data_IF_482045117793
#
_entry.id   IF_482045117793
#
_cell.length_a   1.000
_cell.length_b   1.000
_cell.length_c   1.000
_cell.angle_alpha   90.00
_cell.angle_beta   90.00
_cell.angle_gamma   90.00
#
_symmetry.space_group_name_H-M   'P 1'
#
loop_
_entity.id
_entity.type
_entity.pdbx_description
1 polymer ?
#
# COMPACT_ATOMS: atom_id res chain seq x y z
N UNK A 1 2.27 -10.08 47.10
CA UNK A 1 1.17 -10.36 45.84
C UNK A 1 1.29 -9.14 45.31
N UNK A 2 1.59 -8.52 44.21
CA UNK A 2 2.14 -7.37 43.19
C UNK A 2 0.30 -7.71 42.34
N UNK A 3 -0.60 -7.52 42.11
CA UNK A 3 -1.98 -7.65 41.51
C UNK A 3 -1.21 -7.51 39.99
N UNK A 4 -0.66 -7.79 38.76
CA UNK A 4 -0.63 -7.72 37.59
C UNK A 4 -2.01 -6.75 37.02
N UNK A 5 -2.44 -5.85 37.23
CA UNK A 5 -3.15 -5.37 36.26
C UNK A 5 -3.40 -5.51 34.85
N UNK A 6 -4.00 -6.94 34.24
CA UNK A 6 -3.76 -6.96 32.82
C UNK A 6 -4.49 -5.78 31.89
N UNK A 7 -3.53 -5.72 31.15
CA UNK A 7 -4.13 -4.59 29.87
C UNK A 7 -5.49 -5.01 28.73
N UNK A 8 -6.37 -6.10 28.89
CA UNK A 8 -7.56 -6.69 28.78
C UNK A 8 -8.52 -5.95 28.84
N UNK A 9 -9.14 -5.08 29.53
CA UNK A 9 -10.13 -4.42 30.03
C UNK A 9 -10.55 -2.98 28.77
N UNK A 10 -9.61 -2.65 28.38
CA UNK A 10 -10.46 -0.89 27.50
C UNK A 10 -10.50 -1.26 26.38
N UNK A 11 -10.68 -2.13 25.59
CA UNK A 11 -10.85 -2.22 23.74
C UNK A 11 -12.65 -3.05 24.06
N UNK A 12 -13.25 -1.64 23.92
CA UNK A 12 -14.92 -1.35 23.82
C UNK A 12 -15.19 -2.24 22.14
N UNK A 13 -16.40 -2.96 22.20
CA UNK A 13 -16.85 -3.60 20.69
C UNK A 13 -15.93 -2.57 19.82
N UNK A 14 -15.15 -2.81 18.80
CA UNK A 14 -14.85 -1.72 17.53
C UNK A 14 -16.05 -1.58 16.48
N UNK A 15 -16.57 -0.55 16.42
CA UNK A 15 -17.59 -0.05 15.53
C UNK A 15 -18.45 -0.77 15.14
N UNK A 16 -20.10 -0.39 15.34
CA UNK A 16 -20.94 -1.52 15.20
C UNK A 16 -21.10 -2.33 14.00
N UNK A 17 -21.55 -3.13 13.78
CA UNK A 17 -22.42 -3.21 12.03
C UNK A 17 -22.76 -2.09 10.93
N UNK A 18 -23.97 -1.15 11.74
CA UNK A 18 -23.80 -0.14 11.00
C UNK A 18 -23.45 0.67 10.06
N UNK A 19 -21.93 1.24 11.70
CA UNK A 19 -20.91 1.89 10.68
C UNK A 19 -20.56 0.94 9.61
N UNK A 20 -20.09 -0.25 9.57
CA UNK A 20 -19.15 -0.67 8.65
C UNK A 20 -20.37 -0.81 7.47
N UNK A 21 -21.25 -0.63 7.94
CA UNK A 21 -22.90 -1.14 6.65
C UNK A 21 -22.49 -0.18 5.85
N UNK A 22 -22.86 1.18 6.59
CA UNK A 22 -22.46 2.80 6.15
C UNK A 22 -21.11 3.10 5.09
N UNK A 23 -20.41 2.55 5.92
CA UNK A 23 -18.60 2.74 4.87
C UNK A 23 -19.55 1.89 3.67
N UNK A 24 -19.97 0.43 3.96
CA UNK A 24 -19.53 -0.42 2.40
C UNK A 24 -20.97 -0.11 1.69
N UNK A 25 -22.07 0.54 1.89
CA UNK A 25 -23.27 1.48 1.37
C UNK A 25 -22.60 2.40 0.39
N UNK A 26 -21.86 3.58 0.88
CA UNK A 26 -20.86 4.60 0.41
C UNK A 26 -20.06 4.19 -1.07
N UNK A 27 -19.40 3.05 -0.33
CA UNK A 27 -18.40 2.05 -1.30
C UNK A 27 -19.13 1.55 -2.73
N UNK A 28 -20.13 0.95 -2.10
CA UNK A 28 -20.78 0.55 -3.54
C UNK A 28 -21.81 1.64 -4.26
N UNK A 29 -21.96 2.57 -3.76
CA UNK A 29 -22.58 4.17 -4.40
C UNK A 29 -21.70 4.65 -5.30
N UNK A 30 -20.51 4.12 -4.87
CA UNK A 30 -18.95 4.97 -5.71
C UNK A 30 -18.92 4.33 -7.13
N UNK A 31 -18.99 2.77 -6.64
CA UNK A 31 -18.28 1.59 -7.77
C UNK A 31 -19.59 1.54 -8.46
N UNK A 32 -20.69 1.08 -8.11
CA UNK A 32 -21.96 1.20 -8.91
C UNK A 32 -21.74 2.75 -9.86
N UNK A 33 -21.20 3.93 -9.65
CA UNK A 33 -21.09 5.24 -10.32
C UNK A 33 -20.18 4.67 -11.09
N UNK A 34 -18.81 4.47 -10.56
CA UNK A 34 -17.87 4.34 -11.55
C UNK A 34 -17.89 3.37 -12.62
N UNK A 35 -18.70 2.14 -12.62
CA UNK A 35 -19.17 1.04 -13.39
C UNK A 35 -20.08 1.82 -14.54
N UNK A 36 -21.09 2.38 -13.97
CA UNK A 36 -22.36 2.98 -15.05
C UNK A 36 -21.28 4.15 -15.79
N UNK A 37 -20.85 4.84 -15.01
CA UNK A 37 -19.74 5.53 -15.99
C UNK A 37 -18.69 5.08 -17.51
N UNK A 38 -18.33 4.43 -16.83
CA UNK A 38 -17.22 3.08 -17.74
C UNK A 38 -17.95 2.70 -18.85
N UNK A 39 -19.11 2.00 -18.99
CA UNK A 39 -20.23 0.92 -19.65
C UNK A 39 -20.64 1.83 -20.39
N UNK A 40 -21.32 3.30 -20.03
CA UNK A 40 -22.18 3.78 -20.80
C UNK A 40 -21.91 4.88 -21.78
N UNK A 41 -20.61 5.19 -22.20
CA UNK A 41 -19.46 5.35 -23.07
C UNK A 41 -19.49 7.26 -23.06
N UNK A 42 -19.23 7.61 -21.30
CA UNK A 42 -18.94 8.35 -21.03
C UNK A 42 -17.27 8.87 -20.90
N UNK A 43 -16.52 7.61 -21.05
CA UNK A 43 -15.09 7.51 -21.33
C UNK A 43 -14.28 8.28 -22.18
N UNK A 44 -14.01 9.08 -22.52
CA UNK A 44 -13.28 9.34 -23.44
C UNK A 44 -12.85 10.90 -22.88
N UNK A 45 -13.18 11.62 -21.87
CA UNK A 45 -12.78 12.59 -21.17
C UNK A 45 -11.80 12.45 -20.15
N UNK A 46 -10.48 12.97 -20.66
CA UNK A 46 -9.86 13.49 -19.06
C UNK A 46 -11.01 13.67 -18.07
N UNK A 47 -10.81 13.85 -17.03
CA UNK A 47 -12.52 14.24 -15.96
C UNK A 47 -11.26 14.53 -14.53
N UNK A 48 -11.76 16.02 -14.13
CA UNK A 48 -11.02 16.61 -13.30
C UNK A 48 -11.36 15.96 -11.82
N UNK A 49 -10.64 16.18 -10.86
CA UNK A 49 -11.15 15.63 -9.29
C UNK A 49 -12.47 16.32 -8.75
N UNK A 50 -12.80 16.93 -9.31
CA UNK A 50 -14.00 18.14 -9.71
C UNK A 50 -15.31 17.25 -9.50
N UNK A 51 -15.23 16.83 -10.83
CA UNK A 51 -16.60 16.03 -11.42
C UNK A 51 -16.98 14.89 -10.27
N UNK A 52 -15.56 14.44 -9.63
CA UNK A 52 -15.78 12.88 -8.74
C UNK A 52 -16.40 13.58 -7.38
N UNK A 53 -15.74 14.78 -7.18
CA UNK A 53 -16.24 15.07 -5.88
C UNK A 53 -18.02 15.84 -5.97
N UNK A 54 -18.35 16.00 -6.64
CA UNK A 54 -19.87 16.76 -6.90
C UNK A 54 -20.46 15.34 -6.95
N UNK A 55 -19.94 14.08 -7.22
CA UNK A 55 -20.62 12.33 -6.93
C UNK A 55 -21.05 12.08 -5.17
N UNK A 56 -20.01 12.60 -4.79
CA UNK A 56 -20.00 12.48 -3.13
C UNK A 56 -21.07 12.92 -2.64
N UNK A 57 -21.07 14.31 -2.88
CA UNK A 57 -22.26 15.05 -2.51
C UNK A 57 -23.36 15.02 -2.54
N UNK A 58 -23.86 14.72 -3.94
CA UNK A 58 -25.31 14.51 -4.10
C UNK A 58 -26.30 13.08 -3.77
N UNK A 59 -25.71 12.40 -2.61
CA UNK A 59 -26.62 12.09 -1.28
C UNK A 59 -27.98 11.14 -2.32
N UNK A 60 -28.08 10.41 -3.50
CA UNK A 60 -29.48 9.75 -3.54
C UNK A 60 -28.94 8.53 -3.46
N UNK A 61 -29.88 8.03 -2.51
CA UNK A 61 -29.77 6.61 -2.38
C UNK A 61 -30.93 5.92 -3.96
N UNK A 62 -30.65 4.76 -4.45
CA UNK A 62 -31.14 4.30 -5.34
C UNK A 62 -31.15 2.85 -4.60
N UNK A 63 -31.70 2.65 -3.67
CA UNK A 63 -31.54 0.74 -3.62
C UNK A 63 -31.11 -0.13 -4.94
N UNK A 64 -30.25 -0.95 -5.07
CA UNK A 64 -30.31 -2.14 -5.93
C UNK A 64 -30.22 -3.02 -5.16
N UNK A 65 -30.78 -3.99 -5.11
CA UNK A 65 -30.64 -5.46 -4.71
C UNK A 65 -29.77 -5.92 -5.64
N UNK A 66 -28.78 -6.90 -5.39
CA UNK A 66 -27.38 -7.38 -6.28
C UNK A 66 -25.67 -6.79 -6.16
N UNK A 67 -25.83 -7.24 -4.59
CA UNK A 67 -23.98 -6.77 -5.20
C UNK A 67 -23.53 -7.83 -5.50
N UNK A 68 -23.63 -9.40 -5.48
CA UNK A 68 -23.00 -10.58 -5.45
C UNK A 68 -23.15 -10.39 -7.59
N UNK A 69 -23.54 -10.20 -7.90
CA UNK A 69 -23.51 -10.53 -9.33
C UNK A 69 -22.22 -9.70 -10.29
N UNK A 70 -21.97 -8.65 -10.05
CA UNK A 70 -21.69 -7.00 -10.77
C UNK A 70 -19.76 -7.59 -10.89
N UNK A 71 -19.35 -8.29 -9.56
CA UNK A 71 -17.80 -8.38 -10.10
C UNK A 71 -17.83 -9.74 -11.01
N UNK A 72 -19.10 -10.59 -10.72
CA UNK A 72 -18.65 -11.88 -10.98
C UNK A 72 -19.03 -12.41 -12.27
N UNK A 73 -19.96 -11.27 -13.43
CA UNK A 73 -20.92 -11.37 -14.35
C UNK A 73 -20.10 -11.25 -15.77
N UNK A 74 -18.99 -11.76 -15.71
CA UNK A 74 -18.81 -11.94 -17.32
C UNK A 74 -18.59 -13.83 -17.40
N UNK A 75 -19.66 -14.28 -18.70
CA UNK A 75 -19.24 -15.64 -18.85
C UNK A 75 -18.16 -16.41 -18.65
N UNK A 76 -17.60 -17.00 -18.03
CA UNK A 76 -16.39 -17.77 -18.30
C UNK A 76 -16.15 -18.40 -20.07
N UNK A 77 -16.22 -17.62 -21.11
CA UNK A 77 -16.31 -18.58 -22.29
C UNK A 77 -15.49 -16.88 -23.39
N UNK A 78 -14.42 -17.25 -23.26
CA UNK A 78 -13.85 -16.59 -24.08
C UNK A 78 -12.35 -15.90 -24.23
N UNK A 79 -10.83 -16.03 -23.52
CA UNK A 79 -10.20 -15.33 -22.86
C UNK A 79 -9.47 -14.18 -23.71
N UNK A 80 -10.17 -13.87 -24.36
CA UNK A 80 -9.63 -11.79 -25.37
C UNK A 80 -10.42 -10.91 -24.44
N UNK A 81 -11.82 -10.96 -24.15
CA UNK A 81 -12.44 -10.37 -23.73
C UNK A 81 -12.59 -9.68 -22.74
N UNK A 82 -12.45 -10.53 -21.73
CA UNK A 82 -12.69 -10.39 -20.53
C UNK A 82 -11.31 -9.89 -19.98
N UNK A 83 -10.14 -9.86 -20.90
CA UNK A 83 -8.91 -9.31 -20.05
C UNK A 83 -9.02 -7.77 -20.91
N UNK A 84 -9.50 -7.56 -22.32
CA UNK A 84 -9.41 -6.36 -22.54
C UNK A 84 -10.20 -5.39 -21.58
N UNK A 85 -11.37 -5.83 -21.32
CA UNK A 85 -11.93 -5.00 -20.48
C UNK A 85 -11.18 -4.80 -19.08
N UNK A 86 -10.86 -5.51 -18.43
CA UNK A 86 -9.91 -5.46 -16.97
C UNK A 86 -8.81 -4.41 -17.11
N UNK A 87 -7.77 -4.56 -18.25
CA UNK A 87 -7.03 -3.64 -18.79
C UNK A 87 -7.67 -2.43 -18.81
N UNK A 88 -8.75 -2.24 -19.56
CA UNK A 88 -9.36 -0.94 -19.81
C UNK A 88 -9.97 -0.46 -18.77
N UNK A 89 -10.22 -1.31 -17.66
CA UNK A 89 -10.60 -0.56 -16.21
C UNK A 89 -9.48 -0.12 -15.23
N UNK A 90 -8.41 -1.21 -15.46
CA UNK A 90 -6.79 -0.93 -14.65
C UNK A 90 -6.46 0.78 -15.41
N UNK A 91 -6.25 0.89 -16.97
CA UNK A 91 -6.04 1.90 -17.22
C UNK A 91 -6.80 3.35 -16.94
N UNK A 92 -8.06 3.20 -16.76
CA UNK A 92 -9.36 4.15 -16.75
C UNK A 92 -9.62 4.36 -14.97
N UNK A 93 -9.37 3.86 -14.06
CA UNK A 93 -9.31 3.94 -12.51
C UNK A 93 -8.23 4.08 -12.19
N UNK A 94 -7.38 3.19 -12.27
CA UNK A 94 -6.14 3.37 -12.16
C UNK A 94 -6.04 2.13 -10.45
N UNK A 95 -6.81 0.96 -10.85
CA UNK A 95 -6.41 0.04 -10.10
C UNK A 95 -7.41 -1.75 -10.66
N UNK A 96 -7.06 -2.70 -10.16
CA UNK A 96 -7.83 -4.03 -10.20
C UNK A 96 -8.22 -4.45 -8.85
N UNK A 97 -9.29 -4.93 -8.74
CA UNK A 97 -9.09 -5.91 -7.87
C UNK A 97 -9.88 -7.14 -8.33
N UNK A 98 -8.76 -8.62 -8.40
CA UNK A 98 -9.18 -10.04 -8.93
C UNK A 98 -9.17 -10.85 -7.87
N UNK A 99 -10.18 -11.09 -7.54
CA UNK A 99 -10.76 -12.19 -6.73
C UNK A 99 -9.85 -13.58 -6.69
N UNK A 100 -9.52 -14.41 -5.63
CA UNK A 100 -9.29 -15.44 -5.83
C UNK A 100 -8.46 -15.53 -6.99
N UNK A 101 -7.11 -15.08 -6.93
CA UNK A 101 -6.12 -14.85 -7.81
C UNK A 101 -4.94 -16.24 -6.87
N UNK A 102 -4.97 -15.82 -5.62
CA UNK A 102 -4.12 -17.14 -5.28
C UNK A 102 -5.38 -18.07 -4.21
N UNK A 103 -4.31 -19.18 -4.65
CA UNK A 103 -5.03 -20.35 -3.96
C UNK A 103 -4.94 -20.51 -2.56
N UNK A 104 -5.69 -21.10 -1.66
CA UNK A 104 -5.88 -21.22 -0.31
C UNK A 104 -4.21 -21.76 0.03
N UNK A 105 -3.51 -23.38 -0.88
CA UNK A 105 -3.15 -23.36 -0.42
C UNK A 105 -1.67 -22.75 -0.74
N UNK A 106 -1.22 -21.74 -1.51
CA UNK A 106 -0.41 -20.49 -1.35
C UNK A 106 -0.30 -19.38 -0.56
N UNK A 107 -1.59 -19.34 -0.18
CA UNK A 107 -1.67 -18.47 0.98
C UNK A 107 -1.15 -18.87 2.10
N UNK A 108 -1.63 -19.97 2.87
CA UNK A 108 -1.11 -20.60 3.54
C UNK A 108 0.14 -21.32 3.37
N UNK A 109 1.10 -21.29 2.28
CA UNK A 109 2.22 -22.04 2.06
C UNK A 109 3.18 -20.82 2.31
N UNK A 110 2.67 -19.32 2.04
CA UNK A 110 3.58 -17.85 2.25
C UNK A 110 3.23 -17.57 3.65
N UNK A 111 2.26 -18.16 4.43
CA UNK A 111 1.65 -17.68 5.90
C UNK A 111 2.99 -18.54 6.45
N UNK A 112 2.60 -19.95 6.28
CA UNK A 112 3.55 -20.99 6.92
C UNK A 112 5.19 -20.70 7.05
N UNK A 113 5.43 -20.04 5.39
CA UNK A 113 7.15 -20.11 5.34
C UNK A 113 7.58 -18.50 6.15
N UNK A 114 6.29 -17.62 6.17
CA UNK A 114 6.71 -16.76 7.31
C UNK A 114 7.15 -16.74 8.58
N UNK A 115 5.92 -17.62 9.30
CA UNK A 115 6.17 -17.88 10.69
C UNK A 115 7.70 -18.82 10.55
N UNK A 116 7.87 -19.61 9.61
CA UNK A 116 9.23 -20.07 10.08
C UNK A 116 10.75 -19.23 10.03
N UNK A 117 10.66 -18.08 9.28
CA UNK A 117 11.22 -16.63 8.89
C UNK A 117 11.43 -16.39 10.24
N UNK A 118 10.22 -16.23 10.67
CA UNK A 118 10.03 -15.27 11.99
C UNK A 118 10.57 -15.81 13.54
N UNK A 119 10.45 -17.52 13.24
CA UNK A 119 10.96 -18.43 14.14
C UNK A 119 13.10 -17.99 14.44
N UNK A 120 13.11 -17.98 13.21
CA UNK A 120 14.85 -17.99 13.27
C UNK A 120 15.44 -16.63 12.85
N UNK A 121 14.29 -15.69 13.34
CA UNK A 121 15.00 -14.08 12.99
C UNK A 121 15.69 -13.72 14.51
N UNK A 122 16.40 -13.60 14.35
CA UNK A 122 17.23 -12.60 15.94
C UNK A 122 16.48 -10.90 16.15
N UNK A 123 15.70 -10.95 16.89
CA UNK A 123 15.63 -9.46 17.05
C UNK A 123 16.55 -8.28 17.85
N UNK A 124 17.78 -8.86 17.73
CA UNK A 124 18.18 -8.03 17.64
C UNK A 124 18.97 -7.20 16.61
N UNK A 125 18.97 -7.67 15.85
CA UNK A 125 19.40 -7.46 14.30
C UNK A 125 18.12 -6.82 13.52
N UNK A 126 17.42 -5.90 13.92
CA UNK A 126 15.95 -5.33 13.53
C UNK A 126 15.82 -3.87 13.75
N UNK A 127 15.28 -3.26 12.94
CA UNK A 127 14.67 -1.72 12.94
C UNK A 127 13.25 -0.78 12.80
N UNK A 128 13.06 -0.18 13.83
CA UNK A 128 11.53 -0.21 13.68
C UNK A 128 11.12 0.68 12.40
N UNK A 129 10.11 0.55 12.03
CA UNK A 129 9.58 0.99 10.54
C UNK A 129 8.33 2.18 10.74
N UNK A 130 8.43 2.92 9.98
CA UNK A 130 7.40 4.20 10.73
C UNK A 130 7.29 5.02 8.79
N UNK A 131 6.46 5.92 8.82
CA UNK A 131 5.52 6.01 7.50
C UNK A 131 4.92 7.52 7.67
N UNK A 132 5.25 8.12 9.31
CA UNK A 132 4.68 9.54 9.57
C UNK A 132 5.57 10.88 9.39
N UNK A 133 6.16 11.84 9.88
CA UNK A 133 7.03 12.70 9.57
C UNK A 133 8.47 12.33 10.10
N UNK A 134 8.40 11.37 10.57
CA UNK A 134 9.64 10.97 11.47
C UNK A 134 10.35 9.52 10.46
N UNK A 135 9.78 9.09 9.41
CA UNK A 135 10.35 8.43 8.46
C UNK A 135 12.00 8.76 8.08
N UNK A 136 11.93 9.85 7.83
CA UNK A 136 13.41 10.69 7.40
C UNK A 136 14.58 10.32 8.38
N UNK A 137 14.42 10.61 9.67
CA UNK A 137 15.10 10.24 10.77
C UNK A 137 15.26 9.24 10.98
N UNK A 138 14.32 8.12 10.73
CA UNK A 138 13.95 6.91 11.00
C UNK A 138 14.68 6.10 10.36
N UNK A 139 14.14 5.44 8.94
CA UNK A 139 14.62 5.11 7.81
C UNK A 139 15.83 5.68 7.00
N UNK A 140 15.48 7.18 6.54
CA UNK A 140 16.54 8.14 6.02
C UNK A 140 18.13 8.18 6.29
N UNK A 141 18.27 7.40 7.78
CA UNK A 141 19.37 7.22 8.26
C UNK A 141 20.14 6.05 8.71
N UNK A 142 19.59 5.08 8.24
CA UNK A 142 19.95 3.92 8.46
C UNK A 142 20.68 3.18 6.97
N UNK A 143 21.42 2.27 7.74
CA UNK A 143 22.37 1.64 6.71
C UNK A 143 21.84 -0.10 7.10
N UNK A 144 20.52 -0.37 7.93
CA UNK A 144 20.19 -1.75 7.51
C UNK A 144 18.96 -1.30 6.97
N UNK A 145 18.27 -0.22 6.58
CA UNK A 145 17.07 -0.11 5.56
C UNK A 145 17.63 -0.14 4.28
N UNK A 146 19.00 0.29 4.24
CA UNK A 146 19.24 0.64 2.71
C UNK A 146 19.94 -0.68 2.05
N UNK A 147 20.47 -1.28 3.01
CA UNK A 147 20.99 -2.82 2.80
C UNK A 147 19.98 -4.33 2.61
N UNK A 148 18.96 -3.46 3.07
CA UNK A 148 17.62 -4.48 2.90
C UNK A 148 17.00 -4.29 1.51
N UNK A 149 17.79 -4.10 0.59
CA UNK A 149 16.94 -3.97 -0.85
C UNK A 149 17.16 -5.32 -1.44
N UNK A 150 18.07 -6.24 -1.17
CA UNK A 150 17.92 -7.09 -2.18
C UNK A 150 17.84 -8.56 -0.98
N UNK A 151 17.21 -8.29 0.40
CA UNK A 151 17.55 -9.36 1.40
C UNK A 151 16.35 -9.29 2.58
N UNK A 152 16.09 -10.36 3.22
CA UNK A 152 15.28 -10.31 4.12
C UNK A 152 15.52 -9.67 5.79
N UNK A 153 14.96 -8.39 5.60
CA UNK A 153 15.29 -8.01 6.92
C UNK A 153 13.83 -7.39 7.27
N UNK A 154 13.94 -7.40 8.95
CA UNK A 154 12.85 -7.65 9.54
C UNK A 154 12.62 -6.23 10.89
N UNK A 155 11.44 -5.96 10.16
CA UNK A 155 11.17 -4.19 10.57
C UNK A 155 10.02 -4.29 11.73
N UNK A 156 9.96 -3.80 12.66
CA UNK A 156 9.19 -3.87 14.07
C UNK A 156 8.19 -2.68 14.19
N UNK A 157 6.78 -3.22 14.85
CA UNK A 157 6.22 -1.86 15.12
C UNK A 157 6.85 -1.09 15.84
N UNK A 158 5.94 0.49 16.03
CA UNK A 158 6.44 1.12 16.61
C UNK A 158 6.24 1.20 18.10
N UNK A 159 7.16 1.26 19.22
CA UNK A 159 6.71 0.65 20.84
C UNK A 159 6.65 -1.26 20.90
N UNK A 160 7.10 -1.64 19.84
CA UNK A 160 7.03 -3.39 19.96
C UNK A 160 8.85 -3.58 20.32
N UNK A 161 9.49 -2.60 20.79
CA UNK A 161 10.74 -3.01 21.07
C UNK A 161 11.29 -1.47 21.85
N UNK A 162 11.92 -2.23 23.22
CA UNK A 162 12.77 -0.80 24.02
C UNK A 162 13.71 -0.29 22.92
N UNK A 163 13.73 1.11 23.32
CA UNK A 163 14.84 2.48 22.64
C UNK A 163 15.90 1.91 23.14
N UNK A 164 16.52 1.40 24.74
CA UNK A 164 17.58 1.84 25.60
C UNK A 164 17.96 0.06 25.28
N UNK A 165 17.43 -1.25 25.30
CA UNK A 165 18.30 -2.21 25.40
C UNK A 165 17.92 -3.17 23.92
N UNK A 166 16.97 -2.61 22.95
CA UNK A 166 16.65 -3.25 21.83
C UNK A 166 16.20 -4.52 21.84
N UNK A 167 15.77 -4.97 23.24
CA UNK A 167 14.83 -5.87 23.26
C UNK A 167 13.49 -5.83 22.99
N UNK A 168 12.67 -7.02 22.67
CA UNK A 168 11.30 -7.16 22.12
C UNK A 168 10.30 -6.87 23.84
N UNK A 169 9.00 -6.16 23.30
CA UNK A 169 8.58 -5.79 24.50
C UNK A 169 7.50 -6.72 24.41
N UNK A 170 7.19 -7.07 22.81
CA UNK A 170 5.59 -8.22 22.88
C UNK A 170 6.27 -9.30 22.42
N UNK A 171 5.56 -10.00 22.44
CA UNK A 171 6.02 -11.56 20.77
C UNK A 171 6.03 -11.42 20.21
N UNK A 172 7.14 -12.34 19.93
CA UNK A 172 8.00 -12.11 18.25
C UNK A 172 7.30 -11.79 17.30
N UNK A 173 6.60 -12.87 17.82
CA UNK A 173 4.95 -12.57 16.60
C UNK A 173 4.18 -11.78 16.27
N UNK A 174 4.38 -11.08 17.56
CA UNK A 174 3.40 -9.57 17.21
C UNK A 174 3.87 -8.28 17.35
N UNK A 175 5.38 -8.68 17.27
CA UNK A 175 6.38 -7.10 17.06
C UNK A 175 6.76 -6.62 15.88
N UNK A 176 5.94 -7.73 14.99
CA UNK A 176 6.43 -7.32 13.36
C UNK A 176 5.60 -6.25 12.84
N UNK A 177 5.87 -5.15 12.18
CA UNK A 177 5.29 -4.77 10.99
C UNK A 177 5.23 -5.14 9.92
N UNK A 178 6.06 -5.56 9.14
CA UNK A 178 6.80 -5.59 8.23
C UNK A 178 8.10 -6.50 7.83
N UNK A 179 8.22 -7.39 6.39
CA UNK A 179 9.67 -8.46 6.42
C UNK A 179 9.81 -7.50 5.08
N UNK A 180 10.92 -7.22 4.61
CA UNK A 180 11.41 -6.69 3.22
C UNK A 180 12.59 -6.97 3.34
N UNK A 181 13.03 -6.29 2.00
CA UNK A 181 12.44 -6.02 0.86
C UNK A 181 12.51 -6.87 -0.49
N UNK A 182 13.80 -8.31 -0.14
CA UNK A 182 14.59 -9.18 -1.15
C UNK A 182 13.72 -10.56 -0.80
N UNK A 183 12.61 -10.65 -0.25
CA UNK A 183 12.61 -12.05 0.17
C UNK A 183 11.68 -12.55 -1.22
N UNK A 184 11.08 -12.18 -1.98
CA UNK A 184 10.97 -12.66 -3.54
C UNK A 184 12.52 -13.33 -4.26
N UNK A 185 13.75 -12.49 -3.93
CA UNK A 185 14.91 -13.15 -4.06
C UNK A 185 15.41 -13.98 -3.14
N UNK A 186 15.57 -14.02 -2.05
CA UNK A 186 16.48 -15.23 -0.94
C UNK A 186 15.27 -16.23 -0.69
N UNK A 187 14.05 -16.03 -1.15
CA UNK A 187 12.94 -17.32 -0.32
C UNK A 187 12.32 -18.41 -1.27
N UNK A 188 12.64 -19.76 -1.52
CA UNK A 188 11.91 -20.15 -2.51
C UNK A 188 10.55 -20.16 -2.67
N UNK A 189 9.78 -19.84 -1.52
CA UNK A 189 8.24 -19.67 -1.48
C UNK A 189 7.71 -18.75 -2.26
N UNK A 190 8.15 -17.29 -2.10
CA UNK A 190 7.96 -16.42 -2.42
C UNK A 190 8.29 -16.14 -3.71
N UNK A 191 9.39 -16.48 -3.95
CA UNK A 191 10.34 -16.60 -5.42
C UNK A 191 9.39 -17.30 -6.34
N UNK A 192 9.05 -18.50 -6.00
CA UNK A 192 7.93 -19.48 -6.54
C UNK A 192 6.90 -18.93 -7.64
N UNK A 193 6.17 -17.71 -5.78
CA UNK A 193 5.04 -17.19 -6.45
C UNK A 193 5.04 -16.17 -7.39
N UNK A 194 6.38 -15.51 -7.09
CA UNK A 194 6.21 -14.35 -8.19
C UNK A 194 6.65 -14.98 -9.26
N UNK A 195 7.08 -15.85 -9.92
CA UNK A 195 7.53 -16.22 -11.08
C UNK A 195 6.48 -17.54 -11.71
N UNK A 196 5.28 -17.46 -11.05
CA UNK A 196 3.86 -18.23 -11.23
C UNK A 196 3.45 -17.77 -12.73
N UNK A 197 3.08 -18.57 -13.70
CA UNK A 197 2.70 -18.15 -14.91
C UNK A 197 1.56 -17.50 -14.96
N UNK A 198 0.57 -17.75 -13.97
CA UNK A 198 -0.21 -16.51 -13.55
C UNK A 198 0.29 -14.79 -13.94
N UNK A 199 1.25 -14.96 -12.92
CA UNK A 199 1.83 -13.64 -13.01
C UNK A 199 2.74 -12.81 -13.62
N UNK A 200 3.12 -13.73 -14.31
CA UNK A 200 3.40 -13.57 -15.72
C UNK A 200 2.39 -13.28 -16.95
N UNK A 201 1.33 -13.92 -16.99
CA UNK A 201 -0.08 -13.89 -17.92
C UNK A 201 -0.03 -12.43 -17.03
N UNK A 202 -0.52 -11.96 -16.06
CA UNK A 202 -1.31 -11.01 -15.27
C UNK A 202 -0.85 -9.38 -16.22
N UNK A 203 0.97 -9.53 -15.92
CA UNK A 203 1.43 -8.50 -16.36
C UNK A 203 1.49 -8.36 -17.81
N UNK A 204 1.67 -9.48 -18.75
CA UNK A 204 1.43 -9.65 -20.32
C UNK A 204 -0.07 -8.85 -20.74
N UNK A 205 -1.06 -9.87 -19.74
CA UNK A 205 -2.49 -8.62 -20.29
C UNK A 205 -2.41 -7.44 -20.36
N UNK A 206 -1.88 -6.68 -18.91
CA UNK A 206 -1.54 -5.16 -18.66
C UNK A 206 -0.58 -4.19 -19.44
N UNK A 207 -0.02 -5.02 -20.53
CA UNK A 207 1.34 -5.00 -21.40
C UNK A 207 2.54 -4.17 -21.06
N UNK A 208 2.69 -5.13 -19.62
CA UNK A 208 4.08 -4.92 -19.34
C UNK A 208 4.98 -5.84 -19.88
N UNK A 209 6.13 -5.55 -20.95
CA UNK A 209 6.71 -5.93 -21.80
C UNK A 209 8.37 -5.94 -21.25
N UNK A 210 9.14 -5.61 -20.54
CA UNK A 210 10.02 -6.67 -19.90
C UNK A 210 9.98 -6.24 -18.24
N UNK A 211 8.79 -6.59 -17.60
CA UNK A 211 8.94 -6.99 -15.85
C UNK A 211 10.02 -7.32 -15.38
N UNK A 212 10.43 -6.32 -14.39
CA UNK A 212 11.10 -7.07 -13.47
C UNK A 212 10.85 -6.59 -11.96
N UNK A 213 11.17 -7.20 -10.99
CA UNK A 213 10.63 -7.13 -9.81
C UNK A 213 11.93 -6.65 -8.74
N UNK A 214 12.12 -5.22 -8.52
CA UNK A 214 13.34 -4.77 -7.47
C UNK A 214 12.72 -5.18 -6.32
N UNK A 215 11.50 -5.43 -5.33
CA UNK A 215 10.87 -5.30 -4.55
C UNK A 215 9.74 -5.77 -4.25
N UNK A 216 10.04 -6.71 -2.77
CA UNK A 216 8.68 -7.73 -2.27
C UNK A 216 8.61 -7.29 -0.58
N UNK A 217 7.61 -7.12 -0.10
CA UNK A 217 7.19 -7.31 1.35
C UNK A 217 6.49 -7.79 1.98
N UNK A 218 6.31 -8.34 2.92
CA UNK A 218 5.25 -9.07 4.02
C UNK A 218 5.07 -7.88 5.18
N UNK A 219 3.49 -7.91 5.12
CA UNK A 219 3.02 -6.83 5.66
C UNK A 219 2.23 -7.37 6.69
N UNK A 220 2.01 -7.58 8.13
CA UNK A 220 1.55 -8.44 9.28
C UNK A 220 0.08 -7.20 9.68
N UNK A 221 0.31 -6.52 9.94
CA UNK A 221 -0.83 -5.53 10.16
C UNK A 221 -1.29 -6.01 11.47
N UNK A 222 -0.34 -6.14 12.48
CA UNK A 222 -0.71 -6.80 13.63
C UNK A 222 -2.01 -6.25 14.27
N UNK A 223 -2.64 -7.23 15.26
CA UNK A 223 -3.87 -6.65 15.82
C UNK A 223 -3.81 -5.55 16.72
N UNK A 224 -4.73 -4.51 16.97
CA UNK A 224 -4.68 -3.61 17.95
C UNK A 224 -3.83 -2.30 17.26
N UNK A 225 -2.26 -3.16 17.12
CA UNK A 225 -1.03 -1.60 17.07
C UNK A 225 -0.99 -1.78 15.92
N UNK A 226 -1.47 -2.87 15.03
CA UNK A 226 -0.55 -2.30 13.58
C UNK A 226 -1.30 -0.98 13.08
N UNK A 227 -0.12 0.01 12.99
CA UNK A 227 -0.11 0.87 12.43
C UNK A 227 -0.55 1.14 10.70
N UNK A 228 -0.95 2.71 10.97
CA UNK A 228 -1.51 3.00 9.98
C UNK A 228 -0.59 3.27 8.76
N UNK A 229 -1.03 2.89 7.35
CA UNK A 229 0.01 3.51 6.30
C UNK A 229 -0.73 4.84 5.28
N UNK A 230 -0.08 6.24 5.67
CA UNK A 230 -0.27 7.30 5.33
C UNK A 230 -0.60 7.37 3.46
N UNK A 231 -1.04 8.17 3.07
CA UNK A 231 -1.30 8.30 2.03
C UNK A 231 0.11 8.68 1.22
N UNK A 232 -0.01 7.55 0.32
CA UNK A 232 1.39 8.20 -0.87
C UNK A 232 1.08 7.17 -2.13
N UNK A 233 1.92 7.39 -3.10
CA UNK A 233 2.45 6.88 -4.35
C UNK A 233 3.38 5.86 -4.13
N UNK A 234 3.45 5.34 -5.06
CA UNK A 234 4.90 4.23 -4.64
C UNK A 234 6.18 4.66 -5.49
N UNK A 235 5.52 5.49 -6.85
CA UNK A 235 6.61 5.89 -7.80
C UNK A 235 7.10 6.88 -7.09
N UNK A 236 6.83 7.23 -5.85
CA UNK A 236 7.44 8.09 -4.80
C UNK A 236 8.88 7.93 -4.32
N UNK A 237 8.81 6.25 -4.11
CA UNK A 237 10.12 5.72 -3.48
C UNK A 237 10.91 4.71 -4.76
N UNK A 238 10.07 4.17 -5.72
CA UNK A 238 9.99 3.17 -6.75
C UNK A 238 10.30 4.07 -8.28
N UNK A 239 10.74 5.15 -8.38
CA UNK A 239 10.76 6.04 -9.65
C UNK A 239 11.41 5.50 -10.90
N UNK A 240 11.08 5.22 -12.05
CA UNK A 240 11.51 5.41 -13.04
C UNK A 240 11.35 6.28 -13.64
N UNK A 241 12.26 6.47 -14.87
CA UNK A 241 12.31 7.37 -16.31
C UNK A 241 12.51 6.63 -17.73
N UNK A 242 11.80 7.39 -18.78
CA UNK A 242 10.92 8.57 -19.03
C UNK A 242 9.70 8.64 -18.37
N UNK A 243 9.13 7.78 -18.34
CA UNK A 243 7.53 7.23 -17.39
C UNK A 243 7.76 6.67 -16.35
N UNK A 244 6.63 6.84 -15.70
CA UNK A 244 6.62 5.71 -14.38
C UNK A 244 6.25 4.38 -15.00
N UNK A 245 6.16 3.59 -14.16
CA UNK A 245 6.60 2.16 -14.78
C UNK A 245 6.17 1.37 -13.37
N UNK A 246 6.13 1.55 -12.28
CA UNK A 246 6.40 1.09 -11.55
C UNK A 246 4.59 0.41 -11.11
N UNK A 247 4.57 -0.86 -10.55
CA UNK A 247 3.25 -1.46 -10.61
C UNK A 247 3.34 -2.05 -9.34
N UNK A 248 2.22 -1.77 -8.44
CA UNK A 248 2.13 -2.30 -6.88
C UNK A 248 1.19 -3.69 -6.85
N UNK A 249 1.47 -4.87 -6.85
CA UNK A 249 0.32 -6.16 -6.52
C UNK A 249 0.48 -6.45 -5.03
N UNK A 250 -0.67 -6.06 -4.46
CA UNK A 250 -0.89 -6.54 -3.38
C UNK A 250 -1.93 -7.52 -2.86
N UNK A 251 -1.46 -8.69 -2.50
CA UNK A 251 -2.37 -10.34 -2.31
C UNK A 251 -2.63 -10.21 -0.55
N UNK A 252 -3.63 -10.32 -0.44
CA UNK A 252 -4.59 -10.33 0.37
C UNK A 252 -4.09 -12.20 1.37
N UNK A 253 -3.37 -12.38 2.01
CA UNK A 253 -2.91 -14.06 2.83
C UNK A 253 -4.26 -14.05 3.56
N UNK A 254 -4.49 -12.77 4.13
CA UNK A 254 -5.44 -13.35 5.14
C UNK A 254 -7.16 -12.29 4.52
N UNK A 255 -8.29 -12.38 4.94
CA UNK A 255 -9.68 -11.60 4.65
C UNK A 255 -8.77 -10.00 5.07
N UNK A 256 -9.32 -9.06 4.18
CA UNK A 256 -8.81 -7.62 4.29
C UNK A 256 -10.29 -6.80 4.42
N UNK A 257 -10.68 -6.07 6.03
CA UNK A 257 -11.25 -5.65 5.78
C UNK A 257 -11.64 -3.98 6.30
N UNK A 258 -12.86 -3.32 6.39
CA UNK A 258 -12.68 -2.11 7.02
C UNK A 258 -11.92 -1.75 8.67
N UNK A 259 -12.33 -3.15 9.39
CA UNK A 259 -11.80 -3.03 10.67
C UNK A 259 -10.17 -3.26 11.06
N UNK A 260 -10.11 -4.50 10.43
CA UNK A 260 -8.67 -4.36 9.90
C UNK A 260 -7.47 -4.18 9.02
N UNK A 261 -7.87 -2.99 8.34
CA UNK A 261 -7.18 -1.96 7.69
C UNK A 261 -6.84 -2.50 6.10
N UNK A 262 -8.03 -2.86 5.93
CA UNK A 262 -7.61 -2.88 3.98
C UNK A 262 -7.30 -1.87 3.54
N UNK A 263 -6.85 -1.62 2.24
CA UNK A 263 -6.95 -0.34 1.67
C UNK A 263 -7.75 0.25 1.42
N UNK A 264 -7.13 1.53 0.92
CA UNK A 264 -7.90 2.28 0.48
C UNK A 264 -7.47 3.27 -0.33
N UNK A 265 -8.13 3.39 -1.76
CA UNK A 265 -7.55 4.07 -3.29
C UNK A 265 -8.69 5.15 -3.49
N UNK A 266 -7.47 6.33 -4.29
CA UNK A 266 -8.59 7.15 -4.90
C UNK A 266 -8.60 7.06 -6.45
N UNK A 267 -9.46 6.43 -6.38
CA UNK A 267 -9.58 6.11 -8.16
C UNK A 267 -9.46 7.34 -9.01
N UNK A 268 -8.66 7.34 -10.37
CA UNK A 268 -8.28 7.92 -10.92
C UNK A 268 -7.09 8.78 -10.98
N UNK A 269 -6.38 8.77 -9.38
CA UNK A 269 -5.17 9.79 -9.06
C UNK A 269 -3.61 9.38 -9.64
N UNK A 270 -3.83 8.05 -10.57
CA UNK A 270 -3.01 8.06 -11.15
C UNK A 270 -2.78 8.69 -12.41
N UNK A 271 -3.52 9.49 -13.08
CA UNK A 271 -3.35 10.89 -13.66
C UNK A 271 -2.67 11.86 -13.40
N UNK A 272 -3.00 12.32 -11.63
CA UNK A 272 -2.59 13.33 -11.00
C UNK A 272 -0.75 14.09 -11.20
N UNK A 273 -0.42 12.97 -11.97
CA UNK A 273 1.35 13.12 -11.07
C UNK A 273 1.90 12.44 -9.82
N UNK A 274 3.24 12.91 -10.10
CA UNK A 274 3.68 12.42 -8.86
C UNK A 274 3.88 13.50 -7.50
N UNK A 275 3.67 14.09 -6.42
CA UNK A 275 3.56 14.75 -5.57
C UNK A 275 5.12 15.16 -5.03
N UNK A 276 6.16 13.72 -5.06
CA UNK A 276 7.02 13.89 -4.64
C UNK A 276 8.18 13.02 -4.50
N UNK A 277 9.21 12.77 -4.53
CA UNK A 277 10.38 11.06 -4.47
C UNK A 277 11.12 11.56 -3.00
N UNK A 278 11.20 10.50 -2.67
CA UNK A 278 12.45 9.78 -1.57
C UNK A 278 13.53 9.46 -2.16
N UNK A 279 14.70 10.28 -2.49
CA UNK A 279 15.83 10.16 -2.94
C UNK A 279 16.90 10.51 -1.79
N UNK A 280 18.05 9.49 -2.37
CA UNK A 280 19.46 9.59 -1.79
C UNK A 280 19.67 11.11 -2.30
N UNK A 281 20.04 11.38 -0.67
CA UNK A 281 20.11 12.99 -0.39
C UNK A 281 21.95 12.59 -1.25
N UNK A 282 22.35 13.60 -2.23
CA UNK A 282 23.55 13.98 -3.08
C UNK A 282 24.39 14.50 -1.78
N UNK A 283 24.02 15.16 -1.22
CA UNK A 283 25.38 15.37 0.30
C UNK A 283 25.49 14.96 0.80
N UNK A 284 25.19 13.41 0.90
CA UNK A 284 25.31 12.20 2.33
C UNK A 284 26.29 11.82 0.92
N UNK A 285 25.55 11.26 -0.10
CA UNK A 285 26.63 10.28 -1.12
C UNK A 285 27.90 10.64 -1.34
N UNK A 286 27.99 12.14 -1.56
CA UNK A 286 29.33 12.82 -1.94
C UNK A 286 30.10 12.88 -1.45
N UNK A 287 29.64 12.66 0.45
CA UNK A 287 30.96 13.28 1.45
C UNK A 287 31.59 12.03 1.25
N UNK A 288 32.86 12.64 1.66
CA UNK A 288 34.29 12.38 1.01
C UNK A 288 34.82 11.66 2.81
N UNK A 289 34.19 11.80 3.95
CA UNK A 289 34.53 11.78 5.62
C UNK A 289 32.93 11.44 6.20
N UNK A 290 33.17 10.68 6.98
CA UNK A 290 32.36 9.86 8.23
C UNK A 290 31.61 11.35 9.06
N UNK A 291 32.74 12.05 9.19
CA UNK A 291 32.36 13.65 9.51
C UNK A 291 31.16 14.46 8.82
N UNK A 292 31.43 14.00 7.79
CA UNK A 292 30.33 15.19 6.64
C UNK A 292 29.41 13.94 6.52
N UNK A 293 29.31 13.18 6.02
CA UNK A 293 28.16 11.76 6.11
C UNK A 293 26.61 12.39 7.21
N UNK A 294 27.52 12.52 8.53
CA UNK A 294 26.75 12.63 9.61
C UNK A 294 25.89 14.41 9.59
N UNK A 295 26.15 15.05 8.93
CA UNK A 295 25.83 16.18 8.83
C UNK A 295 24.08 16.06 7.98
N UNK A 296 24.11 15.59 7.05
CA UNK A 296 22.85 14.93 6.11
C UNK A 296 22.26 13.87 6.05
N UNK A 297 21.05 13.53 6.40
CA UNK A 297 20.64 12.29 5.93
C UNK A 297 20.36 11.71 4.74
N UNK A 298 20.90 10.27 4.69
CA UNK A 298 20.88 10.02 3.70
C UNK A 298 20.12 9.99 2.67
N UNK A 299 18.64 9.81 3.02
CA UNK A 299 17.60 10.20 2.11
C UNK A 299 16.59 11.54 2.59
N UNK A 300 16.03 12.25 1.55
CA UNK A 300 15.11 12.99 1.38
C UNK A 300 14.03 12.93 1.02
N UNK A 301 13.06 14.09 1.05
CA UNK A 301 11.92 13.98 0.30
C UNK A 301 12.22 15.19 -0.40
N UNK A 302 12.07 15.22 -2.17
CA UNK A 302 11.76 16.29 -3.25
C UNK A 302 10.63 16.34 -3.44
N UNK A 303 9.84 17.48 -3.42
CA UNK A 303 8.66 18.09 -3.97
C UNK A 303 8.50 17.78 -5.38
N UNK A 304 7.68 17.38 -6.38
CA UNK A 304 7.79 17.14 -7.36
C UNK A 304 6.56 18.34 -7.73
N UNK A 305 7.12 19.16 -9.09
CA UNK A 305 5.89 20.43 -9.20
C UNK A 305 4.80 19.35 -9.96
N UNK A 306 3.34 19.55 -8.77
CA UNK A 306 2.33 18.91 -9.69
C UNK A 306 2.10 19.87 -11.27
N UNK A 307 1.71 18.65 -12.57
CA UNK A 307 1.18 19.28 -13.70
C UNK A 307 0.06 20.42 -13.48
N UNK A 308 0.63 21.36 -14.00
CA UNK A 308 -0.57 22.51 -13.76
C UNK A 308 -1.79 22.34 -14.82
N UNK A 309 -1.78 21.47 -15.92
CA UNK A 309 -2.59 20.92 -16.61
C UNK A 309 -4.05 20.15 -15.78
N UNK A 310 -3.81 20.01 -14.76
CA UNK A 310 -4.55 19.22 -13.62
C UNK A 310 -4.96 20.26 -12.42
N UNK A 311 -5.90 21.67 -12.65
CA UNK A 311 -6.33 22.73 -12.05
C UNK A 311 -6.66 22.23 -10.33
N UNK A 312 -6.84 21.00 -10.01
CA UNK A 312 -7.58 20.60 -8.88
C UNK A 312 -6.54 19.16 -8.08
N UNK A 313 -5.91 18.84 -8.74
CA UNK A 313 -4.81 17.70 -8.30
C UNK A 313 -4.51 18.34 -6.97
N UNK A 314 -4.81 16.81 -6.21
CA UNK A 314 -4.25 16.98 -4.58
C UNK A 314 -2.93 17.00 -4.37
N UNK A 315 -2.42 18.34 -3.79
CA UNK A 315 -0.75 18.52 -3.72
C UNK A 315 -0.43 18.38 -2.46
N UNK A 316 -0.70 16.98 -1.54
CA UNK A 316 -0.26 16.56 -0.39
C UNK A 316 -0.37 15.09 -0.70
N UNK A 317 1.19 14.84 0.12
CA UNK A 317 1.20 13.09 0.37
C UNK A 317 1.79 12.91 1.62
N UNK A 318 1.28 12.23 2.56
CA UNK A 318 1.93 11.77 3.79
C UNK A 318 0.63 13.02 4.70
N UNK A 319 0.40 11.68 5.39
CA UNK A 319 -1.02 11.76 6.39
C UNK A 319 -2.08 11.10 5.92
N UNK A 320 -3.32 11.07 6.39
CA UNK A 320 -3.98 10.67 6.28
C UNK A 320 -5.09 11.98 6.16
N UNK A 321 -5.85 11.88 5.33
CA UNK A 321 -6.65 13.31 4.84
C UNK A 321 -8.01 13.42 6.20
N UNK A 322 -7.48 15.19 6.24
CA UNK A 322 -8.82 15.30 7.82
C UNK A 322 -9.89 16.36 7.09
N UNK A 323 -10.75 16.09 7.53
CA UNK A 323 -11.74 16.80 7.46
C UNK A 323 -11.83 18.37 7.38
N UNK A 324 -10.77 18.46 7.67
CA UNK A 324 -10.77 20.29 7.77
C UNK A 324 -9.90 20.44 6.70
N UNK A 325 -9.38 20.01 6.04
CA UNK A 325 -8.61 20.38 4.49
C UNK A 325 -7.30 21.17 5.01
N UNK A 326 -6.79 20.72 5.90
CA UNK A 326 -5.26 21.00 6.58
C UNK A 326 -4.67 19.80 5.89
N UNK A 327 -4.49 19.22 4.78
CA UNK A 327 -3.48 18.39 4.37
C UNK A 327 -2.53 17.68 4.04
N UNK A 328 -1.42 17.34 4.17
CA UNK A 328 -0.28 17.89 4.06
C UNK A 328 0.88 18.52 5.40
N UNK A 329 0.18 18.96 6.60
CA UNK A 329 0.84 18.34 8.33
C UNK A 329 0.56 16.81 8.14
N UNK A 330 1.65 16.18 9.08
CA UNK A 330 1.44 15.48 10.27
C UNK A 330 0.57 16.15 11.05
N UNK A 331 -0.24 15.97 11.12
CA UNK A 331 -1.21 17.01 12.36
C UNK A 331 -0.18 16.12 13.26
N UNK A 332 0.26 17.03 14.49
CA UNK A 332 0.58 16.96 15.46
C UNK A 332 -0.51 16.27 16.29
N UNK A 333 -1.96 16.53 16.20
CA UNK A 333 -3.29 16.05 16.08
C UNK A 333 -3.06 15.84 17.48
N UNK A 334 -3.82 16.83 18.22
CA UNK A 334 -3.94 17.08 18.96
C UNK A 334 -4.55 16.46 19.70
N UNK A 335 -3.92 15.27 20.54
CA UNK A 335 -4.26 14.38 20.61
C UNK A 335 -5.29 13.95 22.06
N UNK A 336 -5.23 15.49 22.48
CA UNK A 336 -6.57 16.00 23.46
C UNK A 336 -7.86 15.83 22.86
N UNK A 337 -7.77 15.82 21.56
CA UNK A 337 -8.87 16.26 20.89
C UNK A 337 -9.56 14.95 20.33
N UNK A 338 -8.91 13.76 20.25
CA UNK A 338 -9.20 12.51 20.22
C UNK A 338 -9.31 11.62 21.69
N UNK A 339 -9.03 11.84 22.41
CA UNK A 339 -8.66 11.19 23.73
C UNK A 339 -10.60 11.28 24.77
N UNK A 340 -11.27 12.08 24.03
CA UNK A 340 -12.52 12.02 24.38
C UNK A 340 -13.62 11.24 22.97
N UNK A 341 -13.33 11.03 22.23
CA UNK A 341 -13.94 10.39 20.81
C UNK A 341 -14.18 8.55 21.18
N UNK A 342 -15.51 8.44 21.14
CA UNK A 342 -15.31 6.78 20.98
C UNK A 342 -14.39 5.77 19.70
N UNK A 343 -14.32 4.61 19.83
CA UNK A 343 -13.51 4.61 18.81
C UNK A 343 -14.21 4.19 17.23
N UNK A 344 -15.82 3.95 17.49
CA UNK A 344 -16.92 4.28 16.38
C UNK A 344 -16.52 5.69 15.80
N UNK A 345 -16.89 6.91 16.90
CA UNK A 345 -16.86 8.07 16.28
C UNK A 345 -15.16 8.53 15.60
N UNK A 346 -13.88 8.01 16.03
CA UNK A 346 -12.75 8.24 15.22
C UNK A 346 -13.15 7.19 14.01
N UNK A 347 -13.37 6.09 14.22
CA UNK A 347 -13.27 5.81 12.45
C UNK A 347 -14.42 5.79 11.63
N UNK A 348 -15.54 6.75 12.08
CA UNK A 348 -16.58 7.39 11.14
C UNK A 348 -15.99 8.10 10.73
N UNK A 349 -15.39 9.54 11.44
CA UNK A 349 -14.87 10.67 11.15
C UNK A 349 -13.70 10.26 10.47
N UNK A 350 -12.65 9.31 10.37
CA UNK A 350 -11.58 8.69 9.44
C UNK A 350 -12.26 9.05 8.50
N UNK A 351 -13.61 7.72 8.30
CA UNK A 351 -13.73 7.08 7.02
C UNK A 351 -14.65 8.15 6.20
N UNK A 352 -15.02 9.25 7.09
CA UNK A 352 -16.04 10.33 6.23
C UNK A 352 -14.73 11.32 5.38
N UNK A 353 -13.50 11.13 6.05
CA UNK A 353 -12.93 12.38 5.32
C UNK A 353 -11.91 11.61 3.96
N UNK A 354 -11.82 10.20 4.23
CA UNK A 354 -11.56 9.63 3.48
C UNK A 354 -12.73 9.65 2.07
N UNK A 355 -13.61 9.61 2.00
CA UNK A 355 -14.71 9.96 0.71
C UNK A 355 -14.79 10.92 0.59
N UNK A 356 -14.83 12.41 1.43
CA UNK A 356 -14.41 13.49 0.81
C UNK A 356 -13.33 13.95 -0.06
N UNK A 357 -12.41 13.09 0.73
CA UNK A 357 -11.75 12.63 -0.59
C UNK A 357 -10.99 11.95 -1.77
N UNK A 358 -12.34 11.46 -1.95
CA UNK A 358 -12.29 10.44 -3.12
C UNK A 358 -11.94 9.24 -2.95
N UNK A 359 -11.28 8.45 -1.61
CA UNK A 359 -10.70 7.63 -1.52
C UNK A 359 -12.47 6.33 -0.97
N UNK A 360 -11.28 5.41 -1.65
CA UNK A 360 -12.62 4.37 -1.35
C UNK A 360 -12.10 3.24 -1.02
N UNK A 361 -12.33 2.26 0.12
CA UNK A 361 -11.74 1.41 0.33
C UNK A 361 -12.20 0.03 -0.52
N UNK A 362 -10.88 -0.63 -0.50
CA UNK A 362 -10.89 -2.29 -1.44
C UNK A 362 -10.80 -3.45 0.24
N UNK A 363 -12.24 -4.05 0.40
CA UNK A 363 -12.01 -5.12 1.27
C UNK A 363 -11.38 -6.01 -0.12
N UNK A 364 -10.98 -7.57 0.97
CA UNK A 364 -10.26 -8.52 -0.04
C UNK A 364 -10.68 -9.63 1.31
N UNK A 365 -11.06 -11.19 0.44
CA UNK A 365 -10.84 -12.47 0.81
C UNK A 365 -9.59 -12.65 0.55
N UNK A 366 -9.12 -13.90 1.48
CA UNK A 366 -7.99 -14.06 1.45
C UNK A 366 -8.10 -15.03 -0.28
N UNK A 367 -6.61 -14.81 -0.83
CA UNK A 367 -6.33 -14.99 -2.13
C UNK A 367 -6.73 -14.00 -3.11
N UNK A 368 -7.52 -13.00 -2.76
CA UNK A 368 -7.43 -11.78 -3.38
C UNK A 368 -6.31 -10.85 -3.71
N UNK A 369 -6.15 -10.09 -4.97
CA UNK A 369 -4.91 -9.70 -5.75
C UNK A 369 -5.72 -8.30 -6.01
N UNK A 370 -5.07 -7.18 -5.57
CA UNK A 370 -5.26 -5.50 -5.99
C UNK A 370 -4.39 -5.15 -6.49
N UNK A 371 -4.12 -4.75 -7.74
CA UNK A 371 -3.57 -3.99 -8.98
C UNK A 371 -3.34 -2.93 -9.13
N UNK A 372 -2.10 -2.47 -8.95
CA UNK A 372 -2.54 -1.06 -9.56
C UNK A 372 -1.23 0.02 -9.82
N UNK A 373 -1.10 0.77 -10.60
CA UNK A 373 0.01 1.66 -10.97
C UNK A 373 0.70 2.50 -9.91
N UNK A 374 1.62 2.56 -9.79
CA UNK A 374 2.27 3.46 -8.57
C UNK A 374 2.43 4.73 -8.23
N UNK A 375 1.33 5.70 -9.37
CA UNK A 375 1.06 6.20 -9.47
C UNK A 375 -0.37 7.01 -8.93
N UNK A 376 -0.84 5.67 -8.16
CA UNK A 376 -2.33 5.55 -7.53
C UNK A 376 -1.93 6.07 -6.31
N UNK A 377 -2.42 6.77 -5.68
CA UNK A 377 -2.90 7.51 -4.51
C UNK A 377 -3.82 6.17 -3.52
N UNK A 378 -2.96 5.78 -2.01
CA UNK A 378 -3.11 4.83 -1.69
C UNK A 378 -3.64 4.92 -0.12
N UNK A 379 -3.95 4.30 0.66
CA UNK A 379 -3.38 4.16 2.36
C UNK A 379 -4.00 2.84 2.56
N UNK A 380 -3.94 2.35 4.00
CA UNK A 380 -4.38 1.78 4.74
C UNK A 380 -4.48 2.51 6.45
N UNK A 381 -6.27 2.34 6.90
CA UNK A 381 -6.59 2.80 8.12
C UNK A 381 -5.72 1.81 9.08
N UNK A 382 -5.49 1.91 10.47
CA UNK A 382 -4.97 1.31 11.82
C UNK A 382 -5.90 0.14 11.62
N UNK A 383 -4.91 -1.39 12.13
CA UNK A 383 -5.52 -2.52 12.61
C UNK A 383 -6.03 -2.19 13.45
N UNK A 384 -7.21 -2.16 13.86
CA UNK A 384 -8.15 -2.29 15.24
C UNK A 384 -8.79 -2.83 15.76
N UNK A 385 -8.85 -4.27 14.89
CA UNK A 385 -9.37 -5.91 14.92
C UNK A 385 -8.47 -6.13 15.73
N UNK A 386 -9.37 -7.42 16.66
CA UNK A 386 -8.27 -8.75 16.97
C UNK A 386 -7.43 -9.61 16.07
N UNK A 387 -7.74 -9.70 15.20
CA UNK A 387 -7.17 -10.68 14.22
C UNK A 387 -6.08 -9.63 13.20
N UNK A 388 -4.90 -9.84 13.24
CA UNK A 388 -3.85 -10.02 11.87
C UNK A 388 -4.74 -9.72 10.88
N UNK A 389 -3.86 -9.31 9.89
CA UNK A 389 -3.82 -8.96 8.24
C UNK A 389 -2.97 -8.98 7.61
N UNK A 390 -2.68 -10.62 7.06
CA UNK A 390 -1.19 -10.65 6.78
C UNK A 390 -1.52 -10.46 4.81
N UNK A 391 -0.57 -9.50 4.46
CA UNK A 391 -0.32 -9.43 3.49
C UNK A 391 0.86 -10.11 2.51
N UNK A 392 0.98 -10.05 1.36
CA UNK A 392 2.16 -10.15 0.61
C UNK A 392 2.43 -9.08 -0.29
N UNK A 393 3.17 -7.96 -0.70
CA UNK A 393 3.28 -6.79 -1.49
C UNK A 393 4.24 -7.36 -2.82
N UNK A 394 4.66 -7.09 -3.58
CA UNK A 394 5.28 -7.22 -5.11
C UNK A 394 5.05 -5.50 -5.71
N UNK A 395 5.96 -4.69 -5.80
CA UNK A 395 6.67 -4.28 -6.96
C UNK A 395 7.14 -4.35 -8.50
N UNK A 396 6.62 -3.51 -9.39
CA UNK A 396 7.31 -4.51 -10.89
C UNK A 396 7.40 -3.23 -10.98
N UNK A 397 8.33 -3.49 -12.28
CA UNK A 397 8.80 -2.62 -13.09
C UNK A 397 9.41 -2.43 -14.63
N UNK A 398 9.12 -1.75 -15.53
CA UNK A 398 9.71 -2.28 -16.83
C UNK A 398 11.51 -1.96 -16.63
N UNK A 399 12.37 -3.07 -17.37
CA UNK A 399 13.55 -2.95 -17.19
C UNK A 399 13.56 -2.21 -18.52
N UNK A 400 15.58 -2.12 -18.56
CA UNK A 400 15.84 -1.66 -19.81
C UNK A 400 15.75 -1.73 -21.68
N UNK A 401 14.97 -3.22 -21.15
CA UNK A 401 14.87 -3.43 -23.01
C UNK A 401 13.79 -3.00 -23.54
N UNK A 402 12.73 -2.50 -22.63
CA UNK A 402 11.56 -1.54 -22.28
C UNK A 402 11.57 0.10 -22.77
N UNK A 403 13.00 0.73 -22.74
CA UNK A 403 13.40 1.66 -22.51
C UNK A 403 12.62 2.57 -21.14
N UNK A 404 13.34 1.86 -20.36
CA UNK A 404 13.13 2.58 -18.90
C UNK A 404 13.96 2.18 -18.56
N UNK A 405 14.53 3.65 -17.57
CA UNK A 405 15.22 3.67 -16.59
C UNK A 405 15.10 3.46 -15.08
N UNK A 406 15.87 2.48 -14.15
CA UNK A 406 15.51 2.76 -12.92
C UNK A 406 16.73 3.71 -12.15
N UNK A 407 15.86 5.17 -11.16
CA UNK A 407 16.50 5.79 -10.95
C UNK A 407 17.23 5.70 -9.69
N UNK A 408 19.22 6.00 -10.16
CA UNK A 408 20.20 5.94 -9.79
C UNK A 408 19.65 6.65 -8.09
N UNK A 409 18.64 7.75 -8.06
CA UNK A 409 18.32 8.48 -6.73
C UNK A 409 17.30 7.76 -5.88
N UNK A 410 17.13 6.34 -6.40
CA UNK A 410 16.12 5.80 -5.24
C UNK A 410 16.69 4.92 -4.24
N UNK A 411 15.75 5.12 -2.99
CA UNK A 411 16.25 4.32 -2.04
C UNK A 411 17.23 3.37 -2.02
N UNK A 412 16.36 2.28 -2.65
CA UNK A 412 16.23 0.89 -3.44
C UNK A 412 17.63 0.79 -4.63
N UNK A 413 18.39 0.23 -4.22
CA UNK A 413 19.88 0.06 -5.11
C UNK A 413 20.21 -1.39 -4.90
N UNK A 414 20.53 -2.61 -5.64
CA UNK A 414 21.19 -3.58 -5.88
C UNK A 414 22.52 -3.58 -5.56
N UNK A 415 23.18 -4.11 -5.07
CA UNK A 415 24.76 -4.16 -5.17
C UNK A 415 25.14 -4.31 -6.73
N UNK A 416 26.14 -3.72 -6.72
CA UNK A 416 27.07 -3.76 -7.90
C UNK A 416 27.08 -5.08 -8.64
N UNK A 417 26.40 -5.28 -10.12
CA UNK A 417 26.35 -6.23 -11.16
C UNK A 417 25.32 -7.64 -10.61
N UNK A 418 24.34 -7.02 -9.19
CA UNK A 418 23.51 -7.70 -8.98
C UNK A 418 22.22 -7.41 -9.86
N UNK A 419 21.16 -7.86 -10.61
CA UNK A 419 19.91 -7.36 -11.31
C UNK A 419 19.12 -7.98 -10.65
N UNK A 420 17.61 -7.03 -10.69
CA UNK A 420 16.20 -7.31 -10.54
C UNK A 420 15.64 -8.49 -10.92
N UNK A 421 15.25 -9.28 -10.23
CA UNK A 421 14.59 -10.95 -10.39
C UNK A 421 13.38 -10.59 -12.34
N UNK A 422 13.85 -10.53 -13.43
CA UNK A 422 13.19 -11.16 -14.59
C UNK A 422 11.76 -11.94 -14.28
N UNK A 423 10.26 -11.10 -15.03
CA UNK A 423 9.63 -12.07 -15.20
C UNK A 423 9.72 -11.96 -16.44
N UNK A 424 9.62 -13.56 -17.18
CA UNK A 424 9.97 -13.96 -18.66
C UNK A 424 8.76 -13.47 -18.89
N UNK A 425 8.22 -12.26 -19.50
CA UNK A 425 7.52 -12.06 -20.51
C UNK A 425 7.47 -12.26 -22.09
N UNK A 426 7.50 -13.62 -22.79
CA UNK A 426 8.13 -13.95 -24.10
C UNK A 426 6.97 -13.17 -24.89
N UNK A 427 7.80 -12.35 -25.99
CA UNK A 427 6.21 -11.27 -26.84
C UNK A 427 5.71 -12.93 -27.22
#
# INVERSE_FOLDING_TARGET
MTTTTSLDSAAGPLASSASADWVRQKAAEVFGKLDRDFRYGKGDAKRSSAEIRSWVDAGEPRTYDGFDDVMAGCPETGSASSFRNKKARFDHFGFLHLEHFASEPECEGMKTRMRELVEAWDPLESETFRTDAKQESAQGSSDYFLDSSNRTHFFTEVGARSEDTKELLVPRQEALNKVGHGIHVSDEVFRSYCLSDKMVELVKSLGWKNPEVPQSMYIFKQPRIGGEVTSHQDSTFLHTTPRQTCLGLWLALEPATLFNGCLWVRPFSHWEGLRRRFVRNEKHFAATSSAEKQQHPQMIFEDETPREEWGDAVSWEGGLPTATGKNGQADSGDYTAKINKSPEEVFNEECAALFQHNFVPVECAAGDLVVFPGTLDHLSLANRSQKSRHTFQLHLVEGPSAGVTWSASNWLQYPSGEKFLPLAVVG
#
